data_IF_734898513173
#
_entry.id   IF_734898513173
#
_cell.length_a   1.000
_cell.length_b   1.000
_cell.length_c   1.000
_cell.angle_alpha   90.00
_cell.angle_beta   90.00
_cell.angle_gamma   90.00
#
_symmetry.space_group_name_H-M   'P 1'
#
loop_
_entity.id
_entity.type
_entity.pdbx_description
1 polymer ?
#
# COMPACT_ATOMS: atom_id res chain seq x y z
N UNK A 1 7.86 8.01 19.37
CA UNK A 1 7.07 7.46 18.03
C UNK A 1 8.47 6.63 17.60
N UNK A 2 8.39 5.85 17.33
CA UNK A 2 9.67 5.39 16.73
C UNK A 2 10.00 5.95 15.80
N UNK A 3 10.87 6.66 15.04
CA UNK A 3 11.09 7.24 14.11
C UNK A 3 11.52 6.46 12.60
N UNK A 4 10.24 5.89 12.40
CA UNK A 4 10.24 4.99 10.96
C UNK A 4 9.64 6.24 9.92
N UNK A 5 10.82 7.03 9.70
CA UNK A 5 11.01 7.83 8.72
C UNK A 5 10.68 7.10 7.45
N UNK A 6 9.94 7.04 6.69
CA UNK A 6 9.51 6.79 5.31
C UNK A 6 10.40 7.59 4.09
N UNK A 7 11.30 6.92 3.41
CA UNK A 7 12.11 7.23 2.60
C UNK A 7 11.64 7.13 1.07
N UNK A 8 10.86 8.36 0.05
CA UNK A 8 10.55 7.47 -1.16
C UNK A 8 11.99 7.81 -2.14
N UNK A 9 12.46 7.06 -2.65
CA UNK A 9 13.56 6.89 -3.38
C UNK A 9 13.46 7.42 -4.78
N UNK A 10 12.34 7.23 -5.37
CA UNK A 10 11.73 7.47 -6.49
C UNK A 10 10.22 7.43 -6.75
N UNK A 11 9.58 8.25 -6.90
CA UNK A 11 7.97 8.03 -7.46
C UNK A 11 7.76 8.71 -8.23
N UNK A 12 6.29 7.59 -9.24
CA UNK A 12 5.75 8.69 -10.58
C UNK A 12 4.26 8.66 -10.24
N UNK A 13 4.26 9.30 -9.11
CA UNK A 13 2.45 9.64 -8.48
C UNK A 13 3.13 11.18 -7.82
N UNK A 14 1.42 11.81 -7.87
CA UNK A 14 1.09 12.68 -6.93
C UNK A 14 1.63 12.87 -5.64
N UNK A 15 2.34 13.84 -4.67
CA UNK A 15 2.97 13.92 -3.44
C UNK A 15 1.53 13.20 -2.84
N UNK A 16 0.37 14.07 -2.93
CA UNK A 16 -0.69 13.44 -2.06
C UNK A 16 -1.11 12.00 -2.14
N UNK A 17 -0.61 11.20 -3.18
CA UNK A 17 -0.62 9.90 -3.25
C UNK A 17 0.39 9.00 -2.73
N UNK A 18 1.74 9.75 -2.88
CA UNK A 18 2.77 9.58 -1.68
C UNK A 18 2.81 9.76 -0.31
N UNK A 19 1.92 10.38 0.05
CA UNK A 19 1.77 10.81 1.42
C UNK A 19 0.75 9.83 2.02
N UNK A 20 -0.39 9.43 1.58
CA UNK A 20 -1.07 8.16 1.36
C UNK A 20 -0.62 6.91 1.65
N UNK A 21 -0.11 6.93 0.80
CA UNK A 21 0.96 5.32 0.59
C UNK A 21 1.98 5.25 1.82
N UNK A 22 2.68 6.42 2.39
CA UNK A 22 3.02 6.16 3.68
C UNK A 22 2.59 5.94 4.96
N UNK A 23 1.48 6.65 4.58
CA UNK A 23 0.08 6.36 5.68
C UNK A 23 -0.38 5.12 6.01
N UNK A 24 -0.80 4.51 4.39
CA UNK A 24 -1.27 3.28 4.47
C UNK A 24 -0.14 2.18 4.77
N UNK A 25 0.95 2.53 4.51
CA UNK A 25 2.40 1.27 4.59
C UNK A 25 2.52 1.29 5.87
N UNK A 26 2.40 2.78 6.84
CA UNK A 26 2.77 2.77 8.33
C UNK A 26 1.02 2.33 9.27
N UNK A 27 0.26 2.10 8.82
CA UNK A 27 -1.01 1.21 9.48
C UNK A 27 -0.55 -0.27 9.33
N UNK A 28 -0.43 -0.44 8.02
CA UNK A 28 -0.14 -1.57 7.63
C UNK A 28 0.64 -2.56 8.68
N UNK A 29 2.25 -1.93 8.91
CA UNK A 29 2.87 -2.02 9.67
C UNK A 29 2.64 -2.21 10.70
N UNK A 30 1.39 -1.22 11.57
CA UNK A 30 1.25 -1.20 13.09
C UNK A 30 0.12 -2.73 13.15
N UNK A 31 -0.98 -2.96 11.82
CA UNK A 31 -2.04 -3.73 12.45
C UNK A 31 -0.99 -5.34 11.96
N UNK A 32 -0.30 -5.38 11.12
CA UNK A 32 0.34 -6.35 10.83
C UNK A 32 1.79 -6.84 11.04
N UNK A 33 2.47 -7.97 11.35
CA UNK A 33 3.73 -8.68 11.62
C UNK A 33 4.18 -9.34 10.75
N UNK A 34 3.09 -9.62 9.83
CA UNK A 34 3.73 -10.86 8.70
C UNK A 34 3.93 -9.70 7.53
N UNK A 35 5.04 -9.79 6.56
CA UNK A 35 5.26 -8.60 5.13
C UNK A 35 4.11 -9.49 4.04
N UNK A 36 3.91 -10.79 4.25
CA UNK A 36 2.71 -10.96 3.06
C UNK A 36 1.42 -10.38 3.31
N UNK A 37 1.48 -10.12 4.90
CA UNK A 37 -0.03 -9.15 5.26
C UNK A 37 -0.15 -7.74 4.87
N UNK A 38 1.08 -7.52 5.15
CA UNK A 38 0.95 -5.82 4.94
C UNK A 38 1.08 -5.62 3.46
N UNK A 39 1.73 -6.28 2.45
CA UNK A 39 2.14 -6.26 0.76
C UNK A 39 0.49 -6.36 0.52
N UNK A 40 -0.42 -6.79 1.23
CA UNK A 40 -1.60 -7.44 0.47
C UNK A 40 -2.41 -6.44 0.67
N UNK A 41 -2.40 -5.99 2.06
CA UNK A 41 -3.19 -4.64 3.06
C UNK A 41 -3.23 -3.67 1.67
N UNK A 42 -1.57 -3.53 2.12
CA UNK A 42 -1.12 -1.92 0.81
C UNK A 42 -1.89 -2.21 -0.31
N UNK A 43 -1.60 -3.47 -1.16
CA UNK A 43 -2.13 -3.25 -2.68
C UNK A 43 -3.78 -3.31 -2.60
N UNK A 44 -4.35 -3.86 -1.68
CA UNK A 44 -5.76 -3.81 -1.79
C UNK A 44 -6.28 -2.58 -1.35
N UNK A 45 -5.83 -1.57 -1.09
CA UNK A 45 -5.94 -0.16 -0.61
C UNK A 45 -5.97 0.37 -1.43
N UNK A 46 -4.39 0.41 -1.91
CA UNK A 46 -4.50 0.95 -3.34
C UNK A 46 -5.06 1.08 -4.34
N UNK A 47 -5.07 -0.59 -4.46
CA UNK A 47 -6.41 -1.04 -5.89
C UNK A 47 -7.46 -0.77 -5.77
N UNK A 48 -8.20 -0.16 -4.65
CA UNK A 48 -9.31 0.34 -4.47
C UNK A 48 -9.60 1.74 -4.58
N UNK A 49 -9.00 2.51 -4.43
CA UNK A 49 -8.35 3.89 -4.08
C UNK A 49 -8.12 4.32 -5.61
N UNK A 50 -7.36 4.12 -6.17
CA UNK A 50 -6.39 4.49 -6.88
C UNK A 50 -6.72 3.56 -8.41
N UNK A 51 -6.96 2.08 -8.49
CA UNK A 51 -7.16 1.67 -9.37
C UNK A 51 -8.58 0.71 -9.21
N UNK A 52 -9.53 1.36 -9.53
CA UNK A 52 -10.58 0.12 -9.12
C UNK A 52 -11.21 -0.62 -10.58
N UNK A 53 -10.14 -0.08 -11.54
CA UNK A 53 -10.66 -1.16 -12.88
C UNK A 53 -9.91 -2.52 -12.85
N UNK A 54 -8.56 -2.39 -12.48
CA UNK A 54 -7.50 -3.47 -12.43
C UNK A 54 -7.83 -4.43 -11.51
N UNK A 55 -8.64 -3.96 -10.30
CA UNK A 55 -9.30 -5.24 -9.20
C UNK A 55 -10.26 -5.92 -9.77
N UNK A 56 -10.51 -5.95 -10.76
CA UNK A 56 -11.66 -6.81 -11.40
C UNK A 56 -11.29 -7.87 -12.22
N UNK A 57 -9.58 -7.67 -12.68
CA UNK A 57 -9.01 -8.83 -13.24
C UNK A 57 -8.08 -9.84 -12.70
N UNK A 58 -7.49 -9.22 -11.51
CA UNK A 58 -6.60 -9.73 -10.69
C UNK A 58 -7.01 -10.82 -9.26
N UNK A 59 -8.20 -11.30 -9.41
CA UNK A 59 -9.15 -11.46 -8.39
C UNK A 59 -8.54 -13.70 -8.54
N UNK A 60 -7.94 -13.43 -9.76
CA UNK A 60 -7.93 -15.23 -10.02
C UNK A 60 -6.41 -15.98 -10.36
N UNK A 61 -5.19 -14.74 -9.79
CA UNK A 61 -4.20 -15.33 -9.60
C UNK A 61 -3.46 -15.61 -8.32
N UNK A 62 -4.26 -15.73 -7.42
CA UNK A 62 -3.66 -16.19 -6.01
C UNK A 62 -4.01 -17.14 -5.33
N UNK A 63 -4.71 -18.03 -6.50
CA UNK A 63 -5.33 -19.72 -5.85
C UNK A 63 -4.11 -20.49 -6.30
#
# INVERSE_FOLDING_TARGET
MCDRKAVIKNADMSEEMQQDSVECATQALEKYNIEKDIAAHIKKEFDKKYNPHLALHRGEELR
#
